data_IF_339584699129
#
_entry.id   IF_339584699129
#
_cell.length_a   1.000
_cell.length_b   1.000
_cell.length_c   1.000
_cell.angle_alpha   90.00
_cell.angle_beta   90.00
_cell.angle_gamma   90.00
#
_symmetry.space_group_name_H-M   'P 1'
#
loop_
_entity.id
_entity.type
_entity.pdbx_description
1 polymer ?
2 non-polymer ?
3 non-polymer ?
4 water ?
#
# COMPACT_ATOMS: atom_id res chain seq x y z
N UNK A 31 0.30 -4.06 -20.58
CA UNK A 31 -0.68 -4.05 -19.50
C UNK A 31 -2.09 -3.79 -20.03
N UNK A 32 -3.09 -3.91 -19.14
CA UNK A 32 -4.48 -3.68 -19.49
C UNK A 32 -5.15 -2.91 -18.35
N UNK A 33 -6.42 -2.55 -18.56
CA UNK A 33 -7.22 -1.92 -17.51
C UNK A 33 -7.90 -3.00 -16.68
N UNK A 34 -7.22 -4.14 -16.49
CA UNK A 34 -7.66 -5.16 -15.55
C UNK A 34 -7.80 -4.60 -14.14
N UNK A 35 -7.12 -3.49 -13.86
CA UNK A 35 -7.17 -2.81 -12.58
C UNK A 35 -8.27 -1.76 -12.61
N UNK A 36 -8.37 -0.99 -11.53
CA UNK A 36 -9.33 0.11 -11.43
C UNK A 36 -10.78 -0.32 -11.60
N UNK A 37 -11.28 -1.30 -10.83
CA UNK A 37 -12.70 -1.66 -10.91
C UNK A 37 -13.61 -0.47 -10.63
N UNK A 38 -14.87 -0.60 -11.04
CA UNK A 38 -15.80 0.54 -11.01
C UNK A 38 -16.58 0.58 -9.70
N UNK A 39 -17.53 -0.33 -9.53
CA UNK A 39 -18.38 -0.33 -8.34
C UNK A 39 -17.73 -1.22 -7.29
N UNK A 40 -16.56 -0.78 -6.83
CA UNK A 40 -15.73 -1.60 -5.96
C UNK A 40 -16.16 -1.38 -4.51
N UNK A 41 -16.82 -2.38 -3.94
CA UNK A 41 -17.10 -2.37 -2.51
C UNK A 41 -15.87 -2.88 -1.77
N UNK A 42 -15.44 -2.13 -0.77
CA UNK A 42 -14.15 -2.40 -0.15
C UNK A 42 -14.18 -3.55 0.85
N UNK A 43 -15.36 -3.92 1.36
CA UNK A 43 -15.48 -4.82 2.51
C UNK A 43 -14.79 -4.25 3.74
N UNK A 44 -14.64 -2.93 3.75
CA UNK A 44 -13.90 -2.21 4.79
C UNK A 44 -14.78 -1.90 6.00
N UNK A 45 -15.47 -2.91 6.50
CA UNK A 45 -16.16 -2.77 7.77
C UNK A 45 -15.26 -3.12 8.94
N UNK A 46 -14.21 -3.91 8.71
CA UNK A 46 -13.39 -4.38 9.81
C UNK A 46 -11.92 -4.54 9.45
N UNK A 47 -11.47 -4.04 8.29
CA UNK A 47 -10.09 -4.19 7.88
C UNK A 47 -9.20 -3.05 8.35
N UNK A 48 -7.99 -3.03 7.80
CA UNK A 48 -6.96 -2.05 8.14
C UNK A 48 -6.32 -1.53 6.86
N UNK A 49 -5.71 -0.35 6.95
CA UNK A 49 -5.13 0.33 5.79
C UNK A 49 -3.78 0.93 6.19
N UNK A 50 -2.79 0.79 5.31
CA UNK A 50 -1.43 1.22 5.60
C UNK A 50 -0.85 1.92 4.39
N UNK A 51 -0.02 2.94 4.63
CA UNK A 51 0.70 3.62 3.56
C UNK A 51 1.93 2.80 3.21
N UNK A 52 2.25 2.71 1.92
CA UNK A 52 3.55 2.19 1.49
C UNK A 52 4.26 3.32 0.77
N UNK A 53 5.51 3.60 1.17
CA UNK A 53 6.34 4.57 0.46
C UNK A 53 7.43 3.79 -0.26
N UNK A 54 7.32 3.69 -1.58
CA UNK A 54 8.29 2.95 -2.36
C UNK A 54 9.46 3.86 -2.71
N UNK A 55 10.68 3.32 -2.58
CA UNK A 55 11.87 4.07 -2.93
C UNK A 55 11.99 4.32 -4.42
N UNK A 56 11.26 3.57 -5.23
CA UNK A 56 11.52 3.58 -6.66
C UNK A 56 10.26 3.24 -7.43
N UNK A 57 10.20 3.72 -8.67
CA UNK A 57 9.15 3.26 -9.58
C UNK A 57 9.37 1.83 -10.02
N UNK A 58 10.63 1.38 -10.09
CA UNK A 58 10.92 0.00 -10.50
C UNK A 58 10.29 -1.00 -9.54
N UNK A 59 10.44 -0.76 -8.22
CA UNK A 59 9.81 -1.64 -7.24
C UNK A 59 8.30 -1.73 -7.46
N UNK A 60 7.68 -0.63 -7.88
CA UNK A 60 6.25 -0.64 -8.19
C UNK A 60 5.97 -1.56 -9.36
N UNK A 61 6.73 -1.40 -10.45
CA UNK A 61 6.55 -2.25 -11.63
C UNK A 61 6.67 -3.73 -11.27
N UNK A 62 7.77 -4.10 -10.60
CA UNK A 62 8.03 -5.49 -10.25
C UNK A 62 6.94 -6.05 -9.34
N UNK A 63 6.46 -5.23 -8.41
CA UNK A 63 5.34 -5.62 -7.55
C UNK A 63 4.10 -5.94 -8.37
N UNK A 64 3.74 -5.04 -9.31
CA UNK A 64 2.61 -5.27 -10.19
C UNK A 64 2.81 -6.53 -11.04
N UNK A 65 4.03 -6.73 -11.56
CA UNK A 65 4.30 -7.90 -12.39
C UNK A 65 4.21 -9.19 -11.58
N UNK A 66 4.86 -9.25 -10.41
CA UNK A 66 5.02 -10.52 -9.72
C UNK A 66 4.19 -10.65 -8.46
N UNK A 67 3.34 -9.67 -8.14
CA UNK A 67 2.37 -9.78 -7.04
C UNK A 67 3.05 -9.94 -5.67
N UNK A 68 4.20 -9.28 -5.46
CA UNK A 68 4.89 -9.31 -4.18
C UNK A 68 5.26 -7.90 -3.75
N UNK A 69 5.54 -7.76 -2.46
CA UNK A 69 6.16 -6.56 -1.92
C UNK A 69 7.12 -6.97 -0.80
N UNK A 70 8.17 -6.17 -0.62
CA UNK A 70 9.01 -6.22 0.58
C UNK A 70 9.12 -4.83 1.16
N UNK A 71 8.67 -4.66 2.39
CA UNK A 71 8.96 -3.42 3.08
C UNK A 71 10.30 -3.57 3.78
N UNK A 72 10.66 -2.60 4.62
CA UNK A 72 11.83 -2.78 5.48
C UNK A 72 11.61 -3.93 6.45
N UNK A 73 12.64 -4.26 7.23
CA UNK A 73 12.47 -5.29 8.24
C UNK A 73 11.37 -4.91 9.24
N UNK A 74 11.39 -3.67 9.74
CA UNK A 74 10.30 -3.24 10.62
C UNK A 74 8.97 -3.10 9.87
N UNK A 75 9.01 -2.61 8.63
CA UNK A 75 7.80 -2.56 7.83
C UNK A 75 7.16 -3.93 7.68
N UNK A 76 7.98 -4.94 7.33
CA UNK A 76 7.44 -6.29 7.16
C UNK A 76 6.84 -6.81 8.46
N UNK A 77 7.54 -6.61 9.58
CA UNK A 77 7.07 -7.07 10.88
C UNK A 77 5.79 -6.36 11.32
N UNK A 78 5.74 -5.03 11.16
CA UNK A 78 4.49 -4.32 11.43
C UNK A 78 3.34 -4.87 10.60
N UNK A 79 3.53 -5.02 9.27
CA UNK A 79 2.45 -5.51 8.41
C UNK A 79 2.12 -6.97 8.71
N UNK A 80 3.14 -7.80 8.94
CA UNK A 80 2.89 -9.19 9.31
C UNK A 80 2.01 -9.27 10.55
N UNK A 81 2.35 -8.51 11.59
CA UNK A 81 1.54 -8.54 12.80
C UNK A 81 0.11 -8.07 12.53
N UNK A 82 -0.05 -6.98 11.77
CA UNK A 82 -1.39 -6.48 11.48
C UNK A 82 -2.18 -7.50 10.66
N UNK A 83 -1.51 -8.15 9.71
CA UNK A 83 -2.19 -9.14 8.88
C UNK A 83 -2.67 -10.32 9.71
N UNK A 84 -1.79 -10.85 10.57
CA UNK A 84 -2.14 -11.99 11.43
C UNK A 84 -3.20 -11.62 12.47
N UNK A 85 -3.14 -10.40 13.01
CA UNK A 85 -4.15 -9.99 13.98
C UNK A 85 -5.53 -9.93 13.35
N UNK A 86 -5.61 -9.54 12.07
CA UNK A 86 -6.88 -9.52 11.34
C UNK A 86 -7.43 -10.92 11.11
N UNK A 87 -6.56 -11.92 11.01
CA UNK A 87 -6.91 -13.23 10.49
C UNK A 87 -7.57 -13.05 9.14
N UNK A 88 -8.77 -13.59 8.98
CA UNK A 88 -9.47 -13.40 7.72
C UNK A 88 -10.72 -12.56 7.91
N UNK A 89 -10.75 -11.77 8.99
CA UNK A 89 -11.95 -11.03 9.33
C UNK A 89 -12.12 -9.79 8.47
N UNK A 90 -11.03 -9.21 7.98
CA UNK A 90 -11.09 -8.01 7.20
C UNK A 90 -9.89 -7.87 6.29
N UNK A 91 -9.99 -7.01 5.29
CA UNK A 91 -8.87 -6.81 4.37
C UNK A 91 -7.85 -5.81 4.90
N UNK A 92 -6.60 -6.05 4.51
CA UNK A 92 -5.50 -5.12 4.74
C UNK A 92 -5.12 -4.51 3.39
N UNK A 93 -5.39 -3.22 3.22
CA UNK A 93 -5.04 -2.52 1.99
C UNK A 93 -3.74 -1.75 2.17
N UNK A 94 -3.08 -1.51 1.04
CA UNK A 94 -1.84 -0.74 1.03
C UNK A 94 -1.98 0.38 0.00
N UNK A 95 -1.77 1.62 0.45
CA UNK A 95 -1.85 2.80 -0.40
C UNK A 95 -0.44 3.22 -0.79
N UNK A 96 -0.10 3.05 -2.06
CA UNK A 96 1.28 3.18 -2.51
C UNK A 96 1.59 4.59 -2.99
N UNK A 97 2.83 5.01 -2.76
CA UNK A 97 3.32 6.29 -3.26
C UNK A 97 4.84 6.22 -3.34
N UNK A 98 5.40 6.66 -4.46
CA UNK A 98 6.85 6.69 -4.61
C UNK A 98 7.36 7.97 -3.96
N UNK A 99 8.41 7.85 -3.14
CA UNK A 99 9.01 9.00 -2.48
C UNK A 99 9.21 10.14 -3.48
N UNK A 100 8.71 11.33 -3.13
CA UNK A 100 8.90 12.53 -3.93
C UNK A 100 7.97 12.71 -5.12
N UNK A 101 7.00 11.81 -5.33
CA UNK A 101 6.17 11.86 -6.54
C UNK A 101 5.10 12.95 -6.47
N UNK A 102 4.59 13.26 -5.29
CA UNK A 102 3.46 14.17 -5.18
C UNK A 102 2.10 13.52 -5.34
N UNK A 103 2.03 12.21 -5.51
CA UNK A 103 0.76 11.54 -5.73
C UNK A 103 0.85 10.09 -5.27
N UNK A 104 -0.31 9.48 -5.07
CA UNK A 104 -0.40 8.04 -4.87
C UNK A 104 -0.53 7.33 -6.21
N UNK A 105 0.07 6.14 -6.30
CA UNK A 105 0.12 5.43 -7.57
C UNK A 105 -0.71 4.15 -7.60
N UNK A 106 -1.40 3.81 -6.52
CA UNK A 106 -2.36 2.73 -6.56
C UNK A 106 -2.59 2.10 -5.20
N UNK A 107 -3.37 1.01 -5.22
CA UNK A 107 -3.82 0.32 -4.01
C UNK A 107 -3.76 -1.19 -4.24
N UNK A 108 -3.06 -1.90 -3.36
CA UNK A 108 -3.04 -3.36 -3.38
C UNK A 108 -3.62 -3.90 -2.07
N UNK A 109 -4.07 -5.14 -2.11
CA UNK A 109 -4.45 -5.85 -0.89
C UNK A 109 -3.36 -6.85 -0.54
N UNK A 110 -2.99 -6.90 0.74
CA UNK A 110 -2.00 -7.87 1.21
C UNK A 110 -2.64 -9.25 1.30
N UNK A 111 -1.96 -10.26 0.73
CA UNK A 111 -2.56 -11.56 0.46
C UNK A 111 -1.84 -12.74 1.11
N UNK A 112 -0.78 -12.51 1.88
CA UNK A 112 -0.12 -13.61 2.58
C UNK A 112 0.50 -13.08 3.86
N UNK A 113 0.94 -14.01 4.72
CA UNK A 113 1.77 -13.61 5.85
C UNK A 113 3.11 -13.23 5.24
N UNK A 114 4.05 -12.73 6.03
CA UNK A 114 5.35 -12.39 5.48
C UNK A 114 6.21 -13.65 5.42
N UNK A 115 6.88 -13.85 4.29
CA UNK A 115 7.72 -15.02 4.06
C UNK A 115 9.17 -14.61 4.27
N UNK A 116 9.78 -15.07 5.36
CA UNK A 116 11.21 -14.89 5.59
C UNK A 116 11.92 -16.14 5.08
N UNK A 117 12.66 -16.01 3.99
CA UNK A 117 13.21 -17.20 3.35
C UNK A 117 14.48 -17.64 4.06
N UNK A 118 14.67 -18.96 4.11
CA UNK A 118 15.65 -19.58 4.99
C UNK A 118 16.93 -19.96 4.26
N UNK A 119 17.23 -19.31 3.13
CA UNK A 119 18.38 -19.70 2.33
C UNK A 119 19.18 -18.50 1.85
N UNK A 120 18.51 -17.39 1.56
CA UNK A 120 19.21 -16.21 1.10
C UNK A 120 20.04 -15.59 2.22
N UNK A 121 21.18 -15.01 1.84
CA UNK A 121 22.04 -14.33 2.78
C UNK A 121 23.26 -15.11 3.21
N UNK A 122 24.41 -14.43 3.25
CA UNK A 122 25.61 -14.99 3.86
C UNK A 122 25.83 -14.33 5.23
N UNK A 123 25.94 -13.00 5.25
CA UNK A 123 26.12 -12.29 6.51
C UNK A 123 24.85 -12.35 7.35
N UNK A 124 25.01 -12.12 8.66
CA UNK A 124 23.89 -12.32 9.58
C UNK A 124 22.86 -11.20 9.50
N UNK A 125 23.26 -9.99 9.09
CA UNK A 125 22.29 -8.89 9.05
C UNK A 125 21.43 -8.94 7.79
N UNK A 126 22.02 -9.26 6.64
CA UNK A 126 21.24 -9.45 5.42
C UNK A 126 20.87 -10.91 5.21
N UNK A 127 20.45 -11.60 6.27
CA UNK A 127 20.14 -13.03 6.17
C UNK A 127 18.66 -13.25 5.91
N UNK A 128 17.82 -12.99 6.91
CA UNK A 128 16.40 -13.33 6.83
C UNK A 128 15.62 -12.12 6.32
N UNK A 129 15.41 -12.05 5.01
CA UNK A 129 14.70 -10.95 4.40
C UNK A 129 13.27 -11.38 4.05
N UNK A 130 12.33 -10.45 4.21
CA UNK A 130 10.92 -10.77 4.14
C UNK A 130 10.29 -10.35 2.83
N UNK A 131 9.28 -11.11 2.41
CA UNK A 131 8.49 -10.79 1.23
C UNK A 131 7.08 -11.30 1.45
N UNK A 132 6.10 -10.64 0.85
CA UNK A 132 4.74 -11.10 1.03
C UNK A 132 3.96 -10.83 -0.24
N UNK A 133 2.79 -11.44 -0.32
CA UNK A 133 2.00 -11.41 -1.54
C UNK A 133 1.00 -10.25 -1.48
N UNK A 134 0.81 -9.58 -2.62
CA UNK A 134 -0.19 -8.53 -2.78
C UNK A 134 -0.96 -8.80 -4.07
N UNK A 135 -2.24 -8.42 -4.07
CA UNK A 135 -3.07 -8.36 -5.27
C UNK A 135 -3.34 -6.88 -5.56
N UNK A 136 -2.81 -6.38 -6.67
CA UNK A 136 -3.02 -4.98 -7.00
C UNK A 136 -4.46 -4.78 -7.45
N UNK A 137 -5.07 -3.69 -6.98
CA UNK A 137 -6.49 -3.43 -7.21
C UNK A 137 -6.69 -2.19 -8.08
N UNK A 138 -6.11 -1.07 -7.67
CA UNK A 138 -6.12 0.17 -8.43
C UNK A 138 -4.69 0.49 -8.82
N UNK A 139 -4.47 0.83 -10.09
CA UNK A 139 -3.19 1.35 -10.55
C UNK A 139 -3.51 2.63 -11.31
N UNK A 140 -3.24 3.78 -10.70
CA UNK A 140 -3.71 5.07 -11.18
C UNK A 140 -3.00 6.13 -10.38
N UNK A 141 -2.74 7.26 -11.01
CA UNK A 141 -2.17 8.39 -10.29
C UNK A 141 -3.29 9.23 -9.70
N UNK A 142 -3.34 9.30 -8.38
CA UNK A 142 -4.20 10.24 -7.66
C UNK A 142 -3.29 11.28 -7.02
N UNK A 143 -3.43 12.55 -7.35
CA UNK A 143 -2.50 13.55 -6.81
C UNK A 143 -2.81 13.85 -5.35
N UNK A 144 -1.79 14.36 -4.65
CA UNK A 144 -1.95 14.60 -3.22
C UNK A 144 -2.90 15.76 -2.93
N UNK A 145 -3.02 16.72 -3.86
CA UNK A 145 -3.95 17.84 -3.66
C UNK A 145 -5.39 17.35 -3.51
N UNK A 146 -5.69 16.14 -3.98
CA UNK A 146 -6.98 15.50 -3.76
C UNK A 146 -7.13 14.88 -2.37
N UNK A 147 -6.04 14.72 -1.61
CA UNK A 147 -6.15 14.05 -0.33
C UNK A 147 -5.62 14.85 0.86
N UNK A 148 -4.95 15.98 0.63
CA UNK A 148 -4.31 16.74 1.70
C UNK A 148 -5.29 17.19 2.78
N UNK A 149 -6.59 17.20 2.50
CA UNK A 149 -7.55 17.65 3.50
C UNK A 149 -7.81 16.61 4.57
N UNK A 150 -7.50 15.35 4.29
CA UNK A 150 -7.72 14.26 5.23
C UNK A 150 -6.51 14.16 6.15
N UNK A 151 -6.75 14.24 7.46
CA UNK A 151 -5.71 14.35 8.46
C UNK A 151 -5.74 13.13 9.35
N UNK A 152 -4.57 12.68 9.79
CA UNK A 152 -4.43 11.44 10.54
C UNK A 152 -4.33 11.76 12.02
N UNK A 153 -5.36 11.41 12.79
CA UNK A 153 -5.37 11.73 14.21
C UNK A 153 -4.32 10.92 14.99
N UNK A 154 -3.97 9.72 14.51
CA UNK A 154 -2.92 8.89 15.10
C UNK A 154 -1.52 9.27 14.64
N UNK A 155 -1.36 10.36 13.88
CA UNK A 155 -0.04 10.82 13.46
C UNK A 155 0.02 12.34 13.60
N UNK A 156 -0.29 12.80 14.81
CA UNK A 156 -0.17 14.21 15.18
C UNK A 156 -1.00 15.11 14.26
N UNK A 157 -2.17 14.61 13.86
CA UNK A 157 -3.10 15.34 12.99
C UNK A 157 -2.45 15.89 11.71
N UNK A 158 -1.50 15.16 11.15
CA UNK A 158 -0.92 15.56 9.89
C UNK A 158 -1.77 15.03 8.73
N UNK A 159 -1.70 15.68 7.56
CA UNK A 159 -2.41 15.15 6.39
C UNK A 159 -1.92 13.75 6.03
N UNK A 160 -2.83 12.94 5.49
CA UNK A 160 -2.52 11.58 5.07
C UNK A 160 -1.42 11.55 4.02
N UNK A 161 -1.19 12.66 3.31
CA UNK A 161 -0.14 12.73 2.32
C UNK A 161 1.23 12.96 2.95
N UNK A 162 1.28 13.27 4.24
CA UNK A 162 2.54 13.45 4.95
C UNK A 162 3.08 12.16 5.54
N UNK A 163 2.42 11.04 5.30
CA UNK A 163 2.71 9.79 6.00
C UNK A 163 4.05 9.20 5.57
N UNK A 164 4.62 8.41 6.47
CA UNK A 164 5.83 7.65 6.18
C UNK A 164 5.47 6.18 5.93
N UNK A 165 6.44 5.45 5.38
CA UNK A 165 6.21 4.05 5.03
C UNK A 165 5.64 3.26 6.21
N UNK A 166 4.55 2.54 5.95
CA UNK A 166 3.81 1.65 6.85
C UNK A 166 3.06 2.42 7.93
N UNK A 167 2.98 3.74 7.83
CA UNK A 167 2.01 4.50 8.59
C UNK A 167 0.61 3.95 8.36
N UNK A 168 -0.06 3.61 9.45
CA UNK A 168 -1.43 3.11 9.41
C UNK A 168 -2.44 4.26 9.36
N UNK A 169 -3.53 4.05 8.64
CA UNK A 169 -4.56 5.07 8.48
C UNK A 169 -5.80 4.62 9.24
N UNK A 170 -6.34 5.43 10.16
CA UNK A 170 -7.52 5.00 10.92
C UNK A 170 -8.70 4.74 10.00
N UNK A 171 -9.54 3.79 10.41
CA UNK A 171 -10.59 3.24 9.56
C UNK A 171 -11.40 4.31 8.83
N UNK A 172 -11.94 5.27 9.57
CA UNK A 172 -12.85 6.22 8.94
C UNK A 172 -12.11 7.16 8.00
N UNK A 173 -10.89 7.57 8.36
CA UNK A 173 -10.06 8.28 7.40
C UNK A 173 -9.76 7.42 6.17
N UNK A 174 -9.54 6.12 6.37
CA UNK A 174 -9.24 5.23 5.25
C UNK A 174 -10.40 5.17 4.27
N UNK A 175 -11.62 5.00 4.80
CA UNK A 175 -12.81 5.04 3.96
C UNK A 175 -12.84 6.30 3.10
N UNK A 176 -12.48 7.44 3.68
CA UNK A 176 -12.49 8.68 2.91
C UNK A 176 -11.44 8.65 1.81
N UNK A 177 -10.26 8.10 2.11
CA UNK A 177 -9.19 8.06 1.12
C UNK A 177 -9.50 7.04 0.02
N UNK A 178 -10.11 5.91 0.38
CA UNK A 178 -10.42 4.90 -0.63
C UNK A 178 -11.51 5.39 -1.60
N UNK A 179 -12.54 6.08 -1.10
CA UNK A 179 -13.54 6.67 -2.01
C UNK A 179 -12.88 7.62 -3.01
N UNK A 180 -12.04 8.54 -2.53
CA UNK A 180 -11.37 9.47 -3.43
C UNK A 180 -10.54 8.71 -4.47
N UNK A 181 -9.76 7.72 -4.03
CA UNK A 181 -8.86 7.01 -4.94
C UNK A 181 -9.67 6.23 -5.97
N UNK A 182 -10.71 5.54 -5.52
CA UNK A 182 -11.50 4.71 -6.42
C UNK A 182 -12.24 5.53 -7.48
N UNK A 183 -12.70 6.74 -7.13
CA UNK A 183 -13.54 7.52 -8.03
C UNK A 183 -12.79 8.59 -8.81
N UNK A 184 -11.55 8.91 -8.44
CA UNK A 184 -10.81 9.92 -9.19
C UNK A 184 -10.66 9.49 -10.65
N UNK A 185 -10.94 10.41 -11.57
CA UNK A 185 -10.71 10.15 -12.99
C UNK A 185 -9.28 10.58 -13.30
N UNK A 186 -8.38 9.59 -13.42
CA UNK A 186 -6.97 9.89 -13.57
C UNK A 186 -6.60 10.09 -15.04
N UNK A 187 -5.57 10.90 -15.25
CA UNK A 187 -4.99 11.16 -16.56
C UNK A 187 -3.65 10.46 -16.76
N UNK A 188 -3.01 10.00 -15.68
CA UNK A 188 -1.73 9.30 -15.74
C UNK A 188 -1.80 8.03 -14.90
N UNK A 189 -0.83 7.14 -15.14
CA UNK A 189 -0.58 6.00 -14.28
C UNK A 189 0.88 5.63 -14.37
N UNK A 190 1.32 4.77 -13.44
CA UNK A 190 2.69 4.28 -13.43
C UNK A 190 3.03 3.50 -14.70
N UNK A 191 2.02 3.01 -15.42
CA UNK A 191 2.24 2.32 -16.70
C UNK A 191 2.82 3.23 -17.78
N UNK A 192 2.55 4.54 -17.75
CA UNK A 192 3.21 5.43 -18.71
C UNK A 192 4.72 5.30 -18.62
N UNK A 193 5.24 5.04 -17.42
CA UNK A 193 6.62 4.58 -17.21
C UNK A 193 6.75 3.13 -17.69
X LIG B 1 5.11 -1.72 14.59
X LIG B 1 6.90 -0.36 14.66
X LIG B 1 6.30 -1.45 14.81
X LIG B 1 7.18 -2.60 15.31
X LIG B 1 8.43 -2.13 15.77
X LIG B 1 7.40 -3.51 14.13
X LIG B 1 8.11 -2.83 13.13
X LIG B 1 8.18 -4.72 14.65
X LIG B 1 7.56 -5.50 15.40
X LIG B 1 9.38 -4.77 14.28
X LIG C 1 12.61 10.51 3.12
X LIG C 1 13.26 10.64 4.39
X LIG C 1 11.11 10.47 3.24
X LIG C 1 10.68 9.16 3.56
X LIG C 1 9.43 8.82 2.99
X LIG C 1 8.59 8.09 4.00
X LIG C 1 9.10 6.79 4.29
#
# INVERSE_FOLDING_TARGET
>A
MHHHHHHSSGRENLYFQGSVEVHPVLEKLKAINNYNPKDFDWNLKNGRVFIIKSYSEDDIHRSIKYSIWCSTEHGNKRLDAAYRSLNGKGPLYLLFSVNGSGHFCGVAEMKSVVDYNAYAGVWSQDKWKGKFEVKWIFVKDVPNNQLRHIRLENNDNKPVTNSRDTQEVPLEKAKQVLKIIATFKHTTSIFDDFAHYE
>B hetero
1 TLA O1 O11 C1 C2 O2 C3 O3 C4 O4 O41
>C hetero
1 PEG C1 O1 C2 O2 C3 C4 O4
#
